data_IF_839661536533
#
_entry.id   IF_839661536533
#
_cell.length_a   1.000
_cell.length_b   1.000
_cell.length_c   1.000
_cell.angle_alpha   90.00
_cell.angle_beta   90.00
_cell.angle_gamma   90.00
#
_symmetry.space_group_name_H-M   'P 1'
#
loop_
_entity.id
_entity.type
_entity.pdbx_description
1 polymer ?
#
# COMPACT_ATOMS: atom_id res chain seq x y z
N UNK A 1 -31.01 -21.75 -39.78
CA UNK A 1 -31.14 -23.61 -39.51
C UNK A 1 -29.91 -24.32 -38.65
N UNK A 2 -30.27 -24.24 -37.14
CA UNK A 2 -29.29 -24.75 -36.34
C UNK A 2 -29.85 -25.93 -35.82
N UNK A 3 -29.70 -27.17 -35.75
CA UNK A 3 -30.21 -28.18 -35.38
C UNK A 3 -28.90 -28.28 -34.21
N UNK A 4 -29.12 -28.21 -33.22
CA UNK A 4 -28.38 -28.93 -31.68
C UNK A 4 -28.54 -30.12 -31.45
N UNK A 5 -28.49 -30.98 -31.72
CA UNK A 5 -28.64 -32.22 -31.24
C UNK A 5 -28.33 -32.55 -29.92
N UNK A 6 -29.62 -32.06 -28.46
CA UNK A 6 -29.48 -32.58 -27.46
C UNK A 6 -29.73 -34.24 -27.26
N UNK A 7 -28.61 -34.36 -26.67
CA UNK A 7 -28.25 -35.77 -25.83
C UNK A 7 -29.17 -35.67 -24.84
N UNK A 8 -30.26 -36.75 -24.28
CA UNK A 8 -31.39 -37.21 -23.98
C UNK A 8 -30.49 -37.52 -22.62
N UNK A 9 -31.21 -37.72 -21.31
CA UNK A 9 -30.43 -37.58 -19.84
C UNK A 9 -30.17 -38.89 -19.87
N UNK A 10 -30.85 -39.64 -20.65
CA UNK A 10 -30.71 -41.28 -20.31
C UNK A 10 -29.08 -41.45 -20.90
N UNK A 11 -28.70 -40.89 -22.18
CA UNK A 11 -27.94 -40.90 -22.79
C UNK A 11 -26.30 -40.36 -22.24
N UNK A 12 -26.61 -39.11 -21.81
CA UNK A 12 -25.91 -38.99 -20.91
C UNK A 12 -25.27 -39.67 -19.75
N UNK A 13 -26.30 -40.07 -19.18
CA UNK A 13 -26.01 -41.29 -17.77
C UNK A 13 -25.13 -42.58 -18.18
N UNK A 14 -25.01 -43.15 -19.80
CA UNK A 14 -24.74 -44.12 -20.11
C UNK A 14 -23.33 -43.47 -20.37
N UNK A 15 -22.99 -42.13 -21.65
CA UNK A 15 -21.88 -41.77 -21.05
C UNK A 15 -21.53 -41.48 -19.96
N UNK A 16 -21.55 -41.06 -18.72
CA UNK A 16 -21.14 -41.21 -17.56
C UNK A 16 -20.66 -42.59 -16.97
N UNK A 17 -21.81 -43.19 -17.17
CA UNK A 17 -21.53 -44.75 -16.96
C UNK A 17 -20.09 -45.28 -17.74
N UNK A 18 -20.22 -45.37 -18.94
CA UNK A 18 -18.97 -46.04 -19.48
C UNK A 18 -17.85 -44.67 -19.49
N UNK A 19 -17.53 -43.79 -18.56
CA UNK A 19 -16.57 -43.04 -18.28
C UNK A 19 -16.06 -43.11 -17.39
N UNK A 20 -16.83 -44.20 -16.24
CA UNK A 20 -16.42 -44.45 -15.18
C UNK A 20 -16.03 -46.40 -15.44
N UNK A 21 -16.47 -46.80 -16.17
CA UNK A 21 -16.47 -47.94 -16.36
C UNK A 21 -14.85 -47.88 -17.41
N UNK A 22 -14.13 -47.32 -17.72
CA UNK A 22 -13.25 -46.78 -18.52
C UNK A 22 -12.13 -46.52 -17.82
N UNK A 23 -11.97 -46.13 -16.62
CA UNK A 23 -11.15 -45.40 -15.61
C UNK A 23 -11.12 -46.47 -14.88
N UNK A 24 -12.10 -47.27 -14.62
CA UNK A 24 -11.84 -48.45 -13.64
C UNK A 24 -10.51 -49.63 -14.22
N UNK A 25 -11.44 -49.73 -15.59
CA UNK A 25 -10.54 -50.51 -15.99
C UNK A 25 -8.91 -49.85 -16.16
N UNK A 26 -8.91 -48.47 -16.60
CA UNK A 26 -7.53 -48.11 -16.87
C UNK A 26 -6.41 -48.18 -14.99
N UNK A 27 -7.37 -48.18 -14.20
CA UNK A 27 -6.55 -48.34 -12.72
C UNK A 27 -6.49 -49.96 -12.88
N UNK A 28 -7.09 -50.42 -13.07
CA UNK A 28 -6.73 -52.38 -13.51
C UNK A 28 -5.60 -52.31 -14.06
N UNK A 29 -5.74 -51.93 -15.29
CA UNK A 29 -4.45 -51.97 -15.85
C UNK A 29 -3.55 -51.59 -15.26
N UNK A 30 -3.29 -50.24 -14.85
CA UNK A 30 -2.56 -49.91 -14.29
C UNK A 30 -1.71 -50.43 -12.74
N UNK A 31 -2.46 -51.13 -12.12
CA UNK A 31 -2.23 -52.33 -11.06
C UNK A 31 -1.86 -53.50 -11.52
N UNK A 32 -2.57 -53.85 -12.67
CA UNK A 32 -1.96 -55.16 -13.22
C UNK A 32 -0.30 -54.81 -13.51
N UNK A 33 -0.26 -53.52 -14.10
CA UNK A 33 1.26 -53.57 -15.20
C UNK A 33 2.32 -53.14 -13.69
N UNK A 34 1.69 -52.53 -12.34
CA UNK A 34 2.52 -52.97 -11.60
C UNK A 34 2.98 -53.49 -10.69
N UNK A 35 2.54 -55.11 -11.54
CA UNK A 35 2.85 -56.35 -10.74
C UNK A 35 4.20 -56.71 -11.82
N UNK A 36 4.84 -56.22 -11.79
CA UNK A 36 6.34 -56.90 -12.37
C UNK A 36 7.28 -57.07 -11.36
N UNK A 37 7.88 -58.19 -10.80
CA UNK A 37 8.69 -58.24 -9.84
C UNK A 37 10.18 -58.42 -9.93
N UNK A 38 10.81 -57.77 -11.24
CA UNK A 38 11.69 -57.45 -11.39
C UNK A 38 12.30 -56.29 -10.85
N UNK A 39 13.50 -56.23 -10.26
CA UNK A 39 14.05 -54.90 -9.83
C UNK A 39 14.39 -53.67 -10.71
N UNK A 40 14.48 -52.96 -10.55
CA UNK A 40 14.88 -51.80 -11.47
C UNK A 40 16.60 -51.60 -11.72
N UNK A 41 16.92 -51.24 -12.82
CA UNK A 41 18.56 -51.01 -12.99
C UNK A 41 19.32 -50.60 -11.89
N UNK A 42 18.73 -50.34 -10.79
CA UNK A 42 19.54 -49.48 -9.59
C UNK A 42 19.02 -50.49 -8.30
N UNK A 43 18.42 -51.90 -8.82
CA UNK A 43 18.47 -52.71 -7.70
C UNK A 43 17.47 -52.73 -6.40
N UNK A 44 17.20 -51.47 -6.73
CA UNK A 44 15.84 -51.01 -5.47
C UNK A 44 14.39 -51.91 -6.20
N UNK A 45 13.74 -52.44 -4.92
CA UNK A 45 12.35 -53.49 -5.15
C UNK A 45 11.62 -52.37 -5.83
N UNK A 46 10.32 -52.40 -6.53
CA UNK A 46 9.38 -51.59 -6.54
C UNK A 46 8.73 -50.93 -5.28
N UNK A 47 8.34 -49.95 -5.06
CA UNK A 47 7.81 -49.30 -3.63
C UNK A 47 6.11 -50.14 -4.02
N UNK A 48 5.87 -51.00 -2.76
CA UNK A 48 4.82 -51.22 -2.30
C UNK A 48 3.78 -50.14 -2.20
N UNK A 49 2.53 -49.61 -2.75
CA UNK A 49 1.97 -48.86 -1.96
C UNK A 49 0.81 -49.39 -1.48
N UNK A 50 1.01 -49.28 -0.23
CA UNK A 50 0.32 -50.23 0.90
C UNK A 50 -1.33 -49.60 1.11
N UNK A 51 -2.49 -49.81 0.76
CA UNK A 51 -3.60 -49.07 0.82
C UNK A 51 -3.74 -48.76 2.27
N UNK A 52 -4.40 -47.51 2.24
CA UNK A 52 -4.82 -46.53 3.26
C UNK A 52 -5.90 -47.37 4.04
N UNK A 53 -6.60 -48.55 3.79
CA UNK A 53 -6.99 -49.64 5.32
C UNK A 53 -6.06 -50.62 6.00
N UNK A 54 -4.90 -50.73 5.49
CA UNK A 54 -3.82 -51.95 5.94
C UNK A 54 -3.84 -51.40 7.54
N UNK A 55 -3.82 -52.16 8.44
CA UNK A 55 -3.45 -52.57 10.12
C UNK A 55 -1.84 -52.66 10.39
N UNK A 56 -1.33 -52.37 9.34
CA UNK A 56 0.18 -52.66 9.66
C UNK A 56 0.84 -52.12 10.66
N UNK A 57 1.43 -52.93 11.66
CA UNK A 57 2.29 -52.13 12.37
C UNK A 57 3.42 -51.10 12.04
N UNK A 58 3.94 -50.98 10.60
CA UNK A 58 4.78 -49.91 10.14
C UNK A 58 4.14 -48.82 9.55
N UNK A 59 2.75 -48.46 10.15
CA UNK A 59 2.37 -46.85 9.64
C UNK A 59 3.18 -45.63 10.56
N UNK A 60 3.50 -45.40 9.96
CA UNK A 60 3.96 -43.68 10.20
C UNK A 60 3.00 -43.27 11.12
N UNK A 61 2.85 -43.24 12.07
CA UNK A 61 2.32 -42.34 13.34
C UNK A 61 2.03 -40.91 12.97
N UNK A 62 1.06 -40.42 13.26
CA UNK A 62 0.69 -38.69 13.21
C UNK A 62 1.06 -37.96 13.87
N UNK A 63 2.44 -37.93 13.28
CA UNK A 63 3.19 -36.70 14.12
C UNK A 63 2.36 -35.88 13.96
N UNK A 64 2.55 -34.68 14.99
CA UNK A 64 1.90 -33.26 14.90
C UNK A 64 3.29 -32.36 13.87
N UNK A 65 2.05 -31.41 13.33
CA UNK A 65 3.01 -31.40 12.31
C UNK A 65 4.02 -29.86 12.73
N UNK A 66 5.58 -30.03 11.95
CA UNK A 66 6.32 -29.07 12.72
C UNK A 66 5.72 -27.85 12.55
N UNK A 67 6.53 -27.10 14.42
CA UNK A 67 6.09 -25.49 14.42
C UNK A 67 7.31 -24.85 13.45
N UNK A 68 6.15 -23.54 12.53
CA UNK A 68 6.95 -22.64 11.69
C UNK A 68 7.92 -22.23 12.03
N UNK A 69 9.11 -21.74 11.68
CA UNK A 69 9.81 -21.09 12.25
C UNK A 69 9.90 -19.36 11.78
N UNK A 70 9.63 -18.51 12.78
CA UNK A 70 9.18 -17.04 12.75
C UNK A 70 10.16 -16.23 11.66
N UNK A 71 11.08 -16.99 11.52
CA UNK A 71 12.03 -15.84 10.58
C UNK A 71 11.89 -16.59 8.83
N UNK A 72 10.98 -16.99 8.83
CA UNK A 72 10.32 -16.96 7.35
C UNK A 72 8.89 -16.69 7.22
N UNK A 73 9.10 -15.33 6.24
CA UNK A 73 7.98 -14.35 6.51
C UNK A 73 6.56 -15.59 5.24
N UNK A 74 5.68 -14.96 5.56
CA UNK A 74 4.54 -15.94 5.25
C UNK A 74 4.62 -16.39 3.74
N UNK A 75 5.25 -17.86 3.63
CA UNK A 75 5.25 -18.49 2.21
C UNK A 75 3.30 -18.57 2.06
N UNK A 76 2.82 -18.10 1.34
CA UNK A 76 1.80 -18.57 0.54
C UNK A 76 1.85 -19.76 0.12
N UNK A 77 1.32 -20.90 0.64
CA UNK A 77 1.29 -21.82 0.11
C UNK A 77 -0.08 -21.85 -0.62
N UNK A 78 0.56 -22.19 -1.90
CA UNK A 78 -0.49 -22.44 -2.99
C UNK A 78 -0.75 -23.63 -3.54
N UNK A 79 -1.84 -23.82 -2.96
CA UNK A 79 -3.18 -25.26 -3.04
C UNK A 79 -3.03 -25.47 -4.64
N UNK A 80 -2.33 -26.53 -5.28
CA UNK A 80 -2.12 -26.46 -6.32
C UNK A 80 -3.62 -27.42 -6.59
N UNK A 81 -4.37 -27.78 -5.67
CA UNK A 81 -5.51 -28.44 -6.41
C UNK A 81 -6.28 -27.30 -6.70
N UNK A 82 -6.66 -26.56 -5.89
CA UNK A 82 -7.42 -25.44 -6.59
C UNK A 82 -6.97 -24.37 -7.65
N UNK A 83 -6.10 -24.95 -8.46
CA UNK A 83 -5.63 -24.00 -9.59
C UNK A 83 -5.57 -24.65 -10.31
N UNK A 84 -7.40 -24.15 -11.51
CA UNK A 84 -7.73 -24.57 -12.15
C UNK A 84 -7.05 -24.21 -13.44
N UNK A 85 -6.77 -25.12 -14.45
CA UNK A 85 -5.98 -24.97 -15.52
C UNK A 85 -7.01 -24.57 -16.38
N UNK A 86 -7.50 -23.13 -16.82
CA UNK A 86 -8.50 -22.63 -17.51
C UNK A 86 -7.86 -22.54 -19.17
N UNK A 87 -6.89 -22.52 -19.40
CA UNK A 87 -6.47 -23.39 -20.88
C UNK A 87 -7.04 -22.06 -22.01
N UNK A 88 -6.20 -20.62 -21.28
CA UNK A 88 -6.65 -19.49 -21.93
C UNK A 88 -8.50 -18.85 -21.66
N UNK A 89 -7.83 -17.96 -20.69
CA UNK A 89 -8.92 -16.41 -20.41
C UNK A 89 -10.38 -16.85 -20.52
N UNK A 90 -10.40 -17.07 -19.16
CA UNK A 90 -11.83 -16.46 -18.66
C UNK A 90 -12.03 -16.90 -17.23
N UNK A 91 -12.14 -15.91 -16.76
CA UNK A 91 -12.54 -15.00 -15.43
C UNK A 91 -13.47 -16.45 -14.74
N UNK A 92 -12.19 -16.95 -13.51
CA UNK A 92 -13.17 -18.08 -12.31
C UNK A 92 -13.93 -16.53 -11.53
N UNK A 93 -14.92 -16.75 -11.57
CA UNK A 93 -15.74 -15.65 -10.52
C UNK A 93 -15.57 -15.99 -9.21
N UNK A 94 -14.03 -16.39 -8.22
CA UNK A 94 -14.13 -16.29 -6.99
C UNK A 94 -14.14 -15.60 -5.66
N UNK A 95 -15.09 -14.57 -6.28
CA UNK A 95 -14.89 -13.17 -5.13
C UNK A 95 -16.13 -12.57 -4.88
N UNK A 96 -17.21 -14.04 -4.77
CA UNK A 96 -18.52 -13.62 -4.32
C UNK A 96 -18.46 -13.67 -2.83
N UNK A 97 -17.78 -14.92 -1.75
CA UNK A 97 -18.03 -15.28 -0.82
C UNK A 97 -16.57 -14.12 0.53
N UNK A 98 -16.21 -13.79 -0.34
CA UNK A 98 -15.05 -12.65 0.38
C UNK A 98 -15.83 -11.01 0.45
N UNK A 99 -16.44 -10.91 -0.58
CA UNK A 99 -17.50 -9.89 -0.56
C UNK A 99 -18.93 -9.91 0.43
N UNK A 100 -19.62 -10.83 0.50
CA UNK A 100 -20.31 -11.11 2.09
C UNK A 100 -20.14 -11.18 3.25
N UNK A 101 -19.18 -11.47 3.66
CA UNK A 101 -17.96 -11.57 4.73
C UNK A 101 -17.94 -10.09 5.37
N UNK A 102 -17.55 -9.00 4.18
CA UNK A 102 -17.05 -8.21 4.36
C UNK A 102 -18.37 -7.00 4.52
N UNK A 103 -19.19 -7.29 3.80
CA UNK A 103 -20.52 -6.67 3.52
C UNK A 103 -21.52 -7.31 5.19
N UNK A 104 -21.05 -8.35 6.12
CA UNK A 104 -21.24 -8.67 7.46
C UNK A 104 -21.11 -7.74 8.30
N UNK A 105 -19.62 -7.35 8.15
CA UNK A 105 -18.74 -7.27 9.04
C UNK A 105 -18.92 -5.85 8.98
N UNK A 106 -19.60 -4.82 7.70
CA UNK A 106 -19.67 -4.04 7.87
C UNK A 106 -21.23 -3.72 8.06
N UNK A 107 -22.04 -4.08 8.27
CA UNK A 107 -23.45 -3.96 9.24
C UNK A 107 -23.42 -4.40 10.74
N UNK A 108 -22.08 -4.98 11.10
CA UNK A 108 -22.11 -4.90 12.12
C UNK A 108 -21.41 -3.91 13.25
N UNK A 109 -20.35 -2.77 12.37
CA UNK A 109 -19.99 -1.97 12.68
C UNK A 109 -20.76 -0.72 12.33
N UNK A 110 -22.02 -0.95 11.66
CA UNK A 110 -22.81 -0.19 11.91
C UNK A 110 -24.11 0.12 13.00
N UNK A 111 -24.50 -1.18 13.22
CA UNK A 111 -25.08 -1.74 14.32
C UNK A 111 -24.72 -0.89 15.64
N UNK A 112 -23.10 -1.32 15.74
CA UNK A 112 -22.14 -0.64 16.88
C UNK A 112 -22.14 0.57 16.80
N UNK A 113 -22.32 1.23 15.88
CA UNK A 113 -21.98 3.07 16.01
C UNK A 113 -23.60 3.96 16.08
N UNK A 114 -24.76 2.63 15.63
CA UNK A 114 -26.02 3.33 16.11
C UNK A 114 -26.14 2.76 17.38
N UNK A 115 -25.78 2.07 18.29
CA UNK A 115 -25.71 1.69 19.21
C UNK A 115 -24.94 2.78 19.79
N UNK A 116 -23.86 3.24 19.83
CA UNK A 116 -23.59 4.30 19.83
C UNK A 116 -23.67 5.98 20.40
N UNK A 117 -24.80 5.89 19.46
CA UNK A 117 -25.49 7.51 19.18
C UNK A 117 -26.77 7.41 19.42
N UNK A 118 -27.05 6.23 20.28
CA UNK A 118 -28.93 6.15 21.13
C UNK A 118 -28.69 7.39 21.99
N UNK A 119 -29.40 8.05 21.95
CA UNK A 119 -30.20 9.32 22.30
C UNK A 119 -30.71 8.84 24.50
N UNK A 120 -29.55 9.88 25.13
CA UNK A 120 -29.92 9.54 26.60
C UNK A 120 -31.28 9.89 26.86
N UNK A 121 -32.13 9.16 28.21
CA UNK A 121 -33.75 9.53 28.08
C UNK A 121 -33.24 10.93 28.59
N UNK A 122 -34.69 11.27 28.25
CA UNK A 122 -34.78 12.80 28.54
C UNK A 122 -36.16 12.61 29.86
N UNK A 123 -35.44 13.33 30.95
CA UNK A 123 -36.33 13.25 32.13
C UNK A 123 -37.65 14.26 31.49
N UNK A 124 -38.85 13.65 32.10
CA UNK A 124 -39.73 14.51 32.41
C UNK A 124 -39.93 15.83 33.04
N UNK A 125 -39.38 16.12 33.60
CA UNK A 125 -38.65 17.56 34.24
C UNK A 125 -38.30 18.13 33.08
N UNK A 126 -38.81 19.47 33.14
CA UNK A 126 -37.69 19.91 31.83
C UNK A 126 -36.36 21.06 32.73
N UNK A 127 -36.32 21.33 34.16
CA UNK A 127 -35.45 21.63 35.30
C UNK A 127 -34.29 20.48 34.92
N UNK A 128 -34.33 19.22 34.94
CA UNK A 128 -32.94 18.68 34.79
C UNK A 128 -32.57 18.21 33.37
N UNK A 129 -33.30 18.73 32.28
CA UNK A 129 -33.09 18.40 31.26
C UNK A 129 -31.40 19.69 30.69
N UNK A 130 -30.32 19.01 30.22
CA UNK A 130 -29.35 20.37 30.10
C UNK A 130 -30.20 21.09 29.18
N UNK A 131 -29.28 21.93 28.84
CA UNK A 131 -30.21 23.22 28.02
C UNK A 131 -28.53 23.62 27.32
N UNK A 132 -29.38 23.92 25.76
CA UNK A 132 -28.26 25.03 25.03
C UNK A 132 -27.51 26.05 25.49
N UNK A 133 -26.24 26.31 25.40
CA UNK A 133 -25.50 27.26 25.97
C UNK A 133 -26.07 28.87 25.13
N UNK A 134 -26.30 29.13 24.10
CA UNK A 134 -26.84 30.04 23.00
C UNK A 134 -28.48 30.13 23.18
N UNK A 135 -29.08 29.34 23.17
CA UNK A 135 -30.64 29.36 23.06
C UNK A 135 -31.47 28.80 23.95
N UNK A 136 -31.34 28.48 24.89
CA UNK A 136 -31.57 27.38 26.16
C UNK A 136 -32.86 26.67 25.46
N UNK A 137 -32.60 26.34 24.30
CA UNK A 137 -33.58 24.94 24.22
C UNK A 137 -32.75 23.90 24.45
N UNK A 138 -34.21 23.13 24.75
CA UNK A 138 -33.73 21.34 25.78
C UNK A 138 -33.03 20.57 24.55
N UNK A 139 -33.55 20.87 23.29
CA UNK A 139 -32.81 19.68 22.33
C UNK A 139 -31.40 20.50 21.85
N UNK A 140 -30.58 19.79 22.20
CA UNK A 140 -28.77 19.45 22.00
C UNK A 140 -28.67 18.70 21.53
N UNK A 141 -27.94 18.62 20.96
CA UNK A 141 -26.55 17.43 20.10
C UNK A 141 -25.97 16.45 21.21
N UNK A 142 -26.35 15.65 21.44
CA UNK A 142 -25.99 14.65 22.62
C UNK A 142 -24.79 14.33 21.64
N UNK A 143 -24.23 14.14 20.81
CA UNK A 143 -22.81 13.84 20.12
C UNK A 143 -21.72 14.79 20.95
N UNK A 144 -22.14 16.44 20.23
CA UNK A 144 -21.38 17.63 21.39
C UNK A 144 -21.71 17.13 22.33
N UNK A 145 -22.58 16.78 23.21
CA UNK A 145 -22.46 16.54 24.66
C UNK A 145 -21.43 15.62 24.95
N UNK A 146 -21.52 14.36 24.62
CA UNK A 146 -20.70 13.56 24.32
C UNK A 146 -19.17 13.44 24.54
N UNK A 147 -18.85 14.12 23.07
CA UNK A 147 -17.53 14.33 22.50
C UNK A 147 -16.59 15.17 23.12
N UNK A 148 -17.19 16.47 22.99
CA UNK A 148 -16.79 17.48 23.54
C UNK A 148 -17.12 17.98 24.78
N UNK A 149 -18.06 17.70 25.71
CA UNK A 149 -18.70 17.98 27.06
C UNK A 149 -19.62 19.55 26.34
N UNK A 150 -20.17 19.81 25.02
CA UNK A 150 -20.73 21.06 24.76
C UNK A 150 -22.01 20.93 24.76
N UNK A 151 -22.58 22.18 25.41
CA UNK A 151 -24.23 21.53 25.28
C UNK A 151 -24.91 22.70 24.12
N UNK A 152 -24.90 22.38 22.99
CA UNK A 152 -25.49 23.26 21.75
C UNK A 152 -26.57 22.24 20.70
N UNK A 153 -27.39 22.97 20.53
CA UNK A 153 -28.41 22.56 19.52
C UNK A 153 -27.75 22.52 18.18
N UNK A 154 -28.95 21.88 17.03
CA UNK A 154 -28.27 21.80 15.86
C UNK A 154 -28.59 23.42 15.28
N UNK A 155 -29.18 24.04 15.55
CA UNK A 155 -29.53 25.70 14.52
C UNK A 155 -28.31 26.75 15.30
N UNK A 156 -28.17 26.14 16.44
CA UNK A 156 -26.96 27.36 17.29
C UNK A 156 -25.56 26.85 16.57
N UNK A 157 -25.70 25.61 16.18
CA UNK A 157 -23.75 25.25 15.67
C UNK A 157 -23.51 25.46 14.16
N UNK A 158 -25.65 25.84 13.65
CA UNK A 158 -25.19 26.37 11.63
C UNK A 158 -25.06 27.89 11.94
N UNK A 159 -25.45 28.23 13.04
CA UNK A 159 -26.14 29.71 13.11
C UNK A 159 -24.35 30.43 13.51
N UNK A 160 -23.48 29.63 14.60
CA UNK A 160 -22.48 29.90 14.89
C UNK A 160 -21.21 28.83 14.36
N UNK A 161 -20.87 28.90 13.39
CA UNK A 161 -19.44 28.09 12.74
C UNK A 161 -18.63 28.71 12.91
N UNK A 162 -18.52 29.77 13.17
CA UNK A 162 -17.03 29.78 13.87
C UNK A 162 -16.53 29.65 15.41
N UNK A 163 -17.86 28.88 15.96
CA UNK A 163 -17.54 28.43 17.63
C UNK A 163 -17.37 27.23 17.30
N UNK A 164 -18.59 26.75 16.74
CA UNK A 164 -19.10 25.00 16.54
C UNK A 164 -18.82 24.01 15.17
N UNK A 165 -17.85 24.72 14.62
CA UNK A 165 -17.98 24.01 13.26
C UNK A 165 -16.50 22.95 13.99
N UNK A 166 -16.60 21.83 13.26
CA UNK A 166 -15.61 20.69 13.11
C UNK A 166 -14.70 21.24 12.40
N UNK A 167 -13.00 21.03 12.66
CA UNK A 167 -11.92 21.12 11.99
C UNK A 167 -11.69 19.61 12.07
N UNK A 168 -10.82 19.27 10.81
CA UNK A 168 -10.57 18.43 10.66
C UNK A 168 -8.99 18.44 10.73
N UNK A 169 -7.95 16.89 11.40
CA UNK A 169 -7.01 17.20 11.98
C UNK A 169 -5.80 18.16 10.67
N UNK A 170 -5.94 18.20 9.74
CA UNK A 170 -5.08 18.62 8.98
C UNK A 170 -5.12 20.18 8.91
N UNK A 171 -6.56 20.46 9.33
CA UNK A 171 -7.15 21.86 9.63
C UNK A 171 -6.21 22.40 10.71
N UNK A 172 -6.62 21.86 11.78
CA UNK A 172 -5.94 21.94 12.94
C UNK A 172 -3.92 21.98 12.72
N UNK A 173 -3.59 20.95 12.00
CA UNK A 173 -2.04 21.44 12.14
C UNK A 173 -1.86 22.75 11.18
N UNK A 174 -2.40 22.78 9.93
CA UNK A 174 -2.34 23.94 8.69
C UNK A 174 -2.49 25.11 9.83
N UNK A 175 -3.46 25.59 10.29
CA UNK A 175 -4.39 26.90 10.54
C UNK A 175 -3.64 27.26 12.22
N UNK A 176 -3.53 26.33 12.89
CA UNK A 176 -3.23 26.47 14.58
C UNK A 176 -2.29 26.08 14.79
N UNK A 177 -1.21 25.75 13.93
CA UNK A 177 0.21 25.14 14.15
C UNK A 177 0.62 24.50 15.06
N UNK A 178 -0.66 23.47 15.66
CA UNK A 178 -0.87 22.41 15.94
C UNK A 178 -0.17 21.21 15.75
N UNK A 179 0.70 20.41 16.62
CA UNK A 179 1.43 19.13 16.34
C UNK A 179 0.80 18.04 16.47
N UNK A 180 0.98 17.01 16.13
CA UNK A 180 0.21 15.54 15.91
C UNK A 180 0.14 14.36 17.19
N UNK A 181 1.25 15.21 18.46
CA UNK A 181 1.27 14.44 19.54
C UNK A 181 0.20 15.05 20.23
N UNK A 182 0.03 16.81 20.27
CA UNK A 182 -0.92 17.41 21.11
C UNK A 182 -2.53 16.93 20.70
N UNK A 183 -2.49 16.85 19.28
CA UNK A 183 -4.00 16.27 18.55
C UNK A 183 -4.57 14.96 18.94
N UNK A 184 -3.73 13.70 18.95
CA UNK A 184 -3.55 12.62 19.61
C UNK A 184 -4.08 12.39 20.88
N UNK A 185 -4.09 13.46 21.79
CA UNK A 185 -4.11 13.45 22.99
C UNK A 185 -5.96 13.72 23.31
N UNK A 186 -7.09 12.53 23.86
CA UNK A 186 -7.72 13.15 24.01
C UNK A 186 -8.41 13.70 25.09
N UNK A 187 -7.46 13.69 26.04
CA UNK A 187 -7.71 14.58 27.26
C UNK A 187 -7.41 15.84 26.98
N UNK A 188 -6.51 16.34 26.25
CA UNK A 188 -6.80 18.07 26.00
C UNK A 188 -7.36 18.06 24.59
N UNK A 189 -7.49 17.66 23.84
CA UNK A 189 -8.75 17.86 22.63
C UNK A 189 -9.23 16.37 22.15
N UNK A 190 -10.38 16.38 22.72
CA UNK A 190 -11.35 15.43 22.89
C UNK A 190 -11.48 15.35 21.11
N UNK A 191 -12.02 14.59 20.27
CA UNK A 191 -12.26 14.58 19.02
C UNK A 191 -13.02 13.15 18.88
N UNK A 192 -13.69 13.65 17.67
CA UNK A 192 -14.77 12.63 16.98
C UNK A 192 -14.49 12.17 15.79
N UNK A 193 -14.04 10.90 15.82
CA UNK A 193 -13.48 9.88 15.04
C UNK A 193 -14.68 9.75 13.47
N UNK A 194 -15.00 9.62 12.33
CA UNK A 194 -15.86 9.51 11.40
C UNK A 194 -15.09 8.63 9.75
N UNK A 195 -15.94 7.99 9.60
CA UNK A 195 -15.01 7.34 8.52
C UNK A 195 -14.74 8.53 7.29
N UNK A 196 -13.63 8.09 6.94
CA UNK A 196 -13.29 8.96 5.60
C UNK A 196 -13.96 8.85 4.42
N UNK A 197 -14.11 10.28 3.99
CA UNK A 197 -15.37 10.61 2.86
C UNK A 197 -14.70 10.23 1.72
N UNK A 198 -13.31 9.98 1.75
CA UNK A 198 -12.77 9.42 0.05
C UNK A 198 -12.97 7.79 -0.06
N UNK A 199 -12.50 7.07 1.22
CA UNK A 199 -12.41 5.54 1.10
C UNK A 199 -12.61 5.32 2.53
N UNK A 200 -13.68 4.40 3.06
CA UNK A 200 -13.75 4.38 4.30
C UNK A 200 -12.94 3.07 4.86
N UNK A 201 -11.63 2.29 3.52
CA UNK A 201 -11.05 1.80 3.93
C UNK A 201 -9.44 2.58 4.97
N UNK A 202 -9.35 3.92 4.23
CA UNK A 202 -8.79 4.71 4.70
C UNK A 202 -8.53 5.06 6.49
N UNK A 203 -7.50 5.76 6.58
CA UNK A 203 -7.45 5.84 8.47
C UNK A 203 -8.78 7.15 8.92
N UNK A 204 -9.55 6.48 9.67
CA UNK A 204 -10.78 7.47 10.09
C UNK A 204 -10.12 8.82 10.41
N UNK A 205 -11.11 9.74 9.88
CA UNK A 205 -11.28 11.20 9.57
C UNK A 205 -11.25 11.35 11.76
N UNK A 206 -10.44 12.46 12.19
CA UNK A 206 -10.44 13.13 13.49
C UNK A 206 -11.38 14.42 13.47
N UNK A 207 -12.35 14.65 13.61
CA UNK A 207 -12.74 16.10 14.18
C UNK A 207 -12.66 16.31 15.45
N UNK A 208 -12.20 17.65 15.05
CA UNK A 208 -12.43 18.74 16.72
C UNK A 208 -13.00 20.12 15.92
N UNK A 209 -13.68 20.29 17.71
CA UNK A 209 -14.03 21.44 17.95
C UNK A 209 -13.54 23.04 18.26
N UNK A 210 -13.96 23.59 17.09
CA UNK A 210 -13.36 25.05 16.74
C UNK A 210 -12.79 25.64 18.02
N UNK A 211 -13.71 26.03 18.67
CA UNK A 211 -13.37 26.43 19.95
C UNK A 211 -12.74 26.28 20.93
N UNK A 212 -12.54 24.61 21.02
CA UNK A 212 -11.58 23.86 21.67
C UNK A 212 -10.51 24.01 21.19
N UNK A 213 -9.88 24.32 19.88
CA UNK A 213 -8.52 24.32 19.39
C UNK A 213 -8.19 25.34 19.44
N UNK A 214 -9.14 26.80 19.37
CA UNK A 214 -8.71 27.97 19.48
C UNK A 214 -8.07 28.52 20.97
N UNK A 215 -8.77 27.85 21.93
CA UNK A 215 -8.57 28.26 23.55
C UNK A 215 -7.11 27.06 23.72
N UNK A 216 -6.73 25.94 23.01
CA UNK A 216 -5.32 25.68 23.19
C UNK A 216 -4.86 26.37 23.01
N UNK A 217 -4.67 26.56 21.14
CA UNK A 217 -3.76 27.18 20.59
C UNK A 217 -3.32 29.10 20.78
N UNK A 218 -4.72 29.42 21.81
CA UNK A 218 -4.08 30.93 22.03
C UNK A 218 -3.13 30.43 23.72
N UNK A 219 -3.87 29.24 24.75
CA UNK A 219 -2.77 28.06 25.49
C UNK A 219 -1.40 28.66 24.82
N UNK A 220 -1.15 27.80 23.84
CA UNK A 220 0.03 27.43 23.50
C UNK A 220 1.23 28.64 22.68
N UNK A 221 0.26 29.54 22.17
CA UNK A 221 0.77 30.79 21.53
C UNK A 221 0.82 32.04 21.85
N UNK A 222 0.15 32.30 23.19
CA UNK A 222 -0.60 33.41 24.02
C UNK A 222 -1.06 34.39 23.14
N UNK A 223 -1.28 34.81 22.55
CA UNK A 223 -2.15 35.16 21.30
C UNK A 223 -2.77 35.28 20.34
N UNK A 224 -3.45 35.33 19.61
CA UNK A 224 -4.23 34.91 17.98
C UNK A 224 -2.82 36.02 17.07
N UNK A 225 -2.54 37.14 17.80
CA UNK A 225 -1.49 37.72 16.72
C UNK A 225 0.13 37.07 16.81
N UNK A 226 0.12 36.47 17.37
CA UNK A 226 1.57 35.73 17.77
C UNK A 226 1.56 34.36 16.93
N UNK A 227 0.11 33.40 16.62
CA UNK A 227 -0.08 32.24 16.20
C UNK A 227 0.24 33.13 14.39
N UNK A 228 -0.08 34.23 14.26
CA UNK A 228 -0.06 34.99 12.66
C UNK A 228 1.75 35.13 12.61
N UNK A 229 2.26 35.81 13.78
CA UNK A 229 3.79 36.18 13.31
C UNK A 229 4.34 34.90 13.36
N UNK A 230 4.04 33.60 13.77
CA UNK A 230 4.85 32.52 13.73
C UNK A 230 4.58 31.66 12.07
N UNK A 231 3.39 31.98 11.78
CA UNK A 231 2.88 31.69 10.13
C UNK A 231 3.66 32.46 9.23
N UNK A 232 4.16 33.64 9.30
CA UNK A 232 4.53 34.40 8.78
C UNK A 232 6.01 33.90 8.79
N UNK A 233 6.89 33.74 9.72
CA UNK A 233 8.06 33.16 9.72
C UNK A 233 8.04 31.86 9.19
N UNK A 234 7.12 30.81 9.31
CA UNK A 234 7.58 29.80 8.70
C UNK A 234 7.23 29.79 7.09
N UNK A 235 6.44 30.56 6.60
CA UNK A 235 6.30 31.19 4.86
C UNK A 235 7.72 31.86 4.54
N UNK A 236 7.33 32.48 5.50
CA UNK A 236 8.93 32.95 5.01
C UNK A 236 10.02 32.31 4.52
N UNK A 237 10.16 31.56 5.13
CA UNK A 237 11.04 30.48 5.46
C UNK A 237 10.93 28.98 4.59
N UNK A 238 9.85 28.75 4.24
CA UNK A 238 9.63 28.08 3.39
C UNK A 238 9.50 28.31 2.01
N UNK A 239 9.78 30.03 1.82
CA UNK A 239 9.51 30.89 0.36
C UNK A 239 11.22 30.78 0.60
N UNK A 240 12.03 31.15 1.37
CA UNK A 240 13.48 31.13 1.30
C UNK A 240 14.28 29.68 0.96
N UNK A 241 14.07 28.47 1.52
CA UNK A 241 14.22 27.33 1.59
C UNK A 241 13.72 26.88 -0.21
N UNK A 242 12.53 26.88 -0.81
CA UNK A 242 12.08 26.62 -1.84
C UNK A 242 13.34 27.36 -2.94
N UNK A 243 13.38 28.88 -2.74
CA UNK A 243 14.01 29.85 -3.89
C UNK A 243 15.64 29.15 -3.53
N UNK A 244 16.33 28.77 -2.27
CA UNK A 244 17.63 28.07 -2.42
C UNK A 244 17.85 26.89 -3.13
N UNK A 245 16.83 26.12 -3.09
CA UNK A 245 16.79 24.81 -4.07
C UNK A 245 17.18 25.07 -5.02
N UNK A 246 15.97 25.96 -5.43
CA UNK A 246 15.78 26.42 -6.78
C UNK A 246 16.88 27.12 -7.72
N UNK A 247 17.75 27.83 -7.15
CA UNK A 247 19.15 28.18 -7.10
C UNK A 247 19.95 27.26 -7.03
N UNK A 248 20.12 26.59 -6.28
CA UNK A 248 20.85 25.18 -6.34
C UNK A 248 20.58 24.11 -7.52
N UNK A 249 19.70 23.58 -7.92
CA UNK A 249 18.67 23.09 -9.07
C UNK A 249 19.67 23.46 -10.43
N UNK A 250 19.32 24.94 -10.17
CA UNK A 250 20.11 26.19 -11.76
C UNK A 250 21.38 25.92 -11.40
N UNK A 251 22.23 25.80 -10.57
CA UNK A 251 23.56 25.76 -10.60
C UNK A 251 24.24 24.26 -10.68
N UNK A 252 23.20 23.26 -10.72
CA UNK A 252 23.61 21.75 -11.25
C UNK A 252 23.05 21.52 -12.60
N UNK A 253 22.12 22.79 -12.75
CA UNK A 253 21.40 22.45 -14.17
C UNK A 253 23.07 22.75 -15.35
N UNK A 254 23.00 24.25 -14.86
CA UNK A 254 24.39 24.91 -15.52
C UNK A 254 25.79 23.72 -15.33
N UNK A 255 26.25 23.61 -14.33
CA UNK A 255 27.15 22.42 -14.10
C UNK A 255 27.35 21.69 -15.39
N UNK A 256 26.07 20.63 -15.35
CA UNK A 256 25.72 19.27 -16.57
C UNK A 256 25.93 20.07 -17.64
N UNK A 257 25.46 20.64 -17.94
CA UNK A 257 25.57 21.58 -19.20
C UNK A 257 27.30 22.22 -19.82
N UNK A 258 27.65 22.80 -19.02
CA UNK A 258 28.99 22.98 -18.60
C UNK A 258 29.96 21.77 -18.91
N UNK A 259 29.68 20.70 -18.23
CA UNK A 259 30.84 19.60 -18.44
C UNK A 259 30.34 18.93 -19.97
N UNK A 260 29.37 18.55 -20.32
CA UNK A 260 29.18 18.30 -21.72
C UNK A 260 29.76 19.30 -22.82
N UNK A 261 29.91 20.43 -22.64
CA UNK A 261 30.68 21.33 -23.62
C UNK A 261 32.14 21.14 -23.53
N UNK A 262 32.41 21.35 -21.83
CA UNK A 262 33.98 21.13 -22.18
C UNK A 262 34.55 19.76 -22.66
N UNK A 263 33.74 18.37 -22.16
CA UNK A 263 34.29 17.42 -22.65
C UNK A 263 34.04 17.60 -24.13
N UNK A 264 33.61 17.63 -24.87
CA UNK A 264 33.53 18.32 -26.34
C UNK A 264 34.35 18.99 -26.72
N UNK A 265 34.58 19.80 -26.03
CA UNK A 265 36.12 20.52 -26.24
C UNK A 265 37.38 19.66 -26.03
N UNK A 266 37.69 19.22 -24.70
CA UNK A 266 38.72 18.82 -24.99
C UNK A 266 38.67 17.26 -26.02
N UNK A 267 37.64 16.44 -26.13
CA UNK A 267 38.04 15.52 -27.38
C UNK A 267 38.36 16.15 -28.71
N UNK A 268 37.91 17.24 -28.84
CA UNK A 268 38.08 18.35 -30.38
C UNK A 268 39.74 17.94 -30.19
N UNK A 269 40.42 18.06 -28.88
CA UNK A 269 42.29 18.25 -29.02
C UNK A 269 42.72 17.37 -29.43
N UNK A 270 43.00 17.50 -30.63
CA UNK A 270 44.10 16.43 -31.51
C UNK A 270 45.14 15.79 -30.56
N UNK A 271 44.86 14.68 -30.05
CA UNK A 271 46.15 13.95 -29.91
C UNK A 271 46.86 13.55 -30.43
N UNK A 272 48.22 14.24 -30.85
CA UNK A 272 49.66 13.58 -31.39
C UNK A 272 49.86 12.40 -31.39
N UNK A 273 49.61 11.14 -32.13
CA UNK A 273 49.90 10.25 -32.25
C UNK A 273 51.44 10.03 -33.29
N UNK A 274 52.83 10.64 -32.44
CA UNK A 274 53.75 10.56 -33.27
C UNK A 274 54.45 8.97 -33.71
N UNK A 275 54.60 8.83 -34.84
CA UNK A 275 55.11 7.25 -35.90
C UNK A 275 56.53 7.57 -35.60
N UNK A 276 56.88 6.62 -36.62
CA UNK A 276 58.69 6.28 -36.80
C UNK A 276 59.29 7.45 -37.47
N UNK A 277 60.26 7.30 -36.44
CA UNK A 277 61.22 8.55 -36.51
C UNK A 277 61.78 8.64 -37.92
N UNK A 278 61.36 9.73 -38.33
CA UNK A 278 62.48 9.83 -39.74
C UNK A 278 63.57 10.44 -39.91
N UNK A 279 64.58 9.83 -40.24
CA UNK A 279 66.22 10.40 -39.91
C UNK A 279 66.04 12.09 -41.30
N UNK A 280 66.40 12.90 -41.08
CA UNK A 280 66.76 13.99 -41.69
C UNK A 280 67.93 13.89 -42.54
N UNK A 281 67.98 14.52 -43.73
CA UNK A 281 69.83 14.39 -44.29
C UNK A 281 70.86 15.24 -43.20
N UNK A 282 70.21 16.18 -42.54
CA UNK A 282 71.21 17.09 -41.59
C UNK A 282 71.48 16.12 -40.47
N UNK A 283 71.25 15.03 -40.39
CA UNK A 283 71.74 13.94 -38.93
C UNK A 283 70.29 14.13 -37.83
N UNK A 284 69.25 14.91 -38.15
CA UNK A 284 68.18 14.98 -37.05
C UNK A 284 67.02 14.04 -37.35
N UNK A 285 66.74 13.75 -36.21
CA UNK A 285 65.59 12.94 -35.92
C UNK A 285 64.42 13.80 -35.98
N UNK A 286 63.19 13.13 -37.05
CA UNK A 286 61.87 13.87 -37.21
C UNK A 286 60.57 12.93 -36.36
N UNK A 287 59.91 13.12 -35.91
CA UNK A 287 58.48 12.75 -35.45
C UNK A 287 57.31 13.35 -36.32
N UNK A 288 57.04 12.68 -36.99
CA UNK A 288 55.31 13.23 -37.62
C UNK A 288 54.31 12.31 -36.88
N UNK A 289 53.59 13.64 -36.50
CA UNK A 289 51.94 12.99 -36.35
C UNK A 289 51.01 12.11 -37.65
N UNK A 290 50.66 11.22 -37.75
CA UNK A 290 50.18 10.58 -39.09
C UNK A 290 48.91 11.05 -39.28
N UNK A 291 47.96 11.61 -38.02
CA UNK A 291 46.71 12.15 -38.73
C UNK A 291 46.66 13.84 -39.12
N UNK A 292 48.16 14.48 -37.93
CA UNK A 292 47.77 15.84 -38.40
C UNK A 292 49.07 16.53 -39.13
N UNK A 293 49.33 15.80 -39.28
CA UNK A 293 51.27 15.93 -40.24
C UNK A 293 51.65 17.30 -39.23
N UNK A 294 51.79 16.78 -37.49
CA UNK A 294 52.13 17.81 -36.98
C UNK A 294 53.97 17.60 -37.05
N UNK A 295 54.96 17.99 -36.32
CA UNK A 295 56.14 17.57 -36.71
C UNK A 295 57.37 18.42 -35.89
N UNK A 296 57.80 17.16 -34.77
CA UNK A 296 58.61 17.90 -33.85
C UNK A 296 60.17 16.67 -33.43
N UNK A 297 61.31 17.78 -33.57
CA UNK A 297 62.67 17.36 -33.90
C UNK A 297 62.96 17.19 -32.32
N UNK A 298 63.51 15.76 -32.68
CA UNK A 298 64.29 14.88 -31.10
C UNK A 298 65.51 15.15 -31.71
N UNK A 299 66.34 15.33 -30.68
CA UNK A 299 68.05 14.89 -30.85
C UNK A 299 68.40 13.46 -30.14
N UNK A 300 68.88 12.85 -30.59
CA UNK A 300 68.94 11.75 -30.78
C UNK A 300 70.81 11.78 -30.06
N UNK A 301 70.59 11.46 -28.49
CA UNK A 301 71.83 11.58 -27.49
C UNK A 301 72.76 9.89 -27.95
#
# INVERSE_FOLDING_TARGET
MSATSSFTPEELRKVELNRLRAKARQRQQESQASSSSVPNANQKRPLDVTPATSNSPTRPGLSKPLKRDSRLGSYFEYDLSKMVNSKGGFLVEDGKEADEDLRAKERERERQRAMQNVEPPMYLDPSLNPKCKECETIDIDYTFRKVFGCLVCNRCKDKYPEKYSLLTKTECKEDYLLTDAELRDRELLPHLLKANPHKATFANMMLFLRCQVEDFAWKKWGSPEALDAEWERRVEEKKKKKNKKFEESLRDLRRRTREGVWQRRKDQEHKHVFGTTHTTEDGGAQHVCHECGFTVDVEII
#
